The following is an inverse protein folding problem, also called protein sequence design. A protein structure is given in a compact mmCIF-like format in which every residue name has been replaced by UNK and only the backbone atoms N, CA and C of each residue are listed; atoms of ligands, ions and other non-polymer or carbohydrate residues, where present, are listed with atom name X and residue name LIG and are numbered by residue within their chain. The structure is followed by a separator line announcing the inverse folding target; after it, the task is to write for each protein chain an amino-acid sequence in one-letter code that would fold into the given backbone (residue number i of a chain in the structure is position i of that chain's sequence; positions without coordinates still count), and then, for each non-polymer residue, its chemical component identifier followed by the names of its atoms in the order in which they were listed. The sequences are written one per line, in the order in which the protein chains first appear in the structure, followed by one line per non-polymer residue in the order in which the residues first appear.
data_IF_676446272146
#
_entry.id   IF_676446272146
#
_cell.length_a   1.000
_cell.length_b   1.000
_cell.length_c   1.000
_cell.angle_alpha   90.00
_cell.angle_beta   90.00
_cell.angle_gamma   90.00
#
_symmetry.space_group_name_H-M   'P 1'
#
loop_
_entity.id
_entity.type
_entity.pdbx_description
1 polymer ?
#
# COMPACT_ATOMS: atom_id res chain seq x y z
N UNK A 1 9.39 -16.23 1.44
CA UNK A 1 9.22 -14.67 1.24
C UNK A 1 10.30 -14.18 0.23
N UNK A 2 9.66 -13.55 -0.44
CA UNK A 2 10.60 -12.58 -1.36
C UNK A 2 11.44 -11.46 -0.65
N UNK A 3 13.02 -11.69 -1.03
CA UNK A 3 13.96 -10.59 0.04
C UNK A 3 14.41 -10.33 -1.41
N UNK A 4 14.34 -8.48 -1.11
CA UNK A 4 15.14 -7.91 -2.26
C UNK A 4 16.09 -6.83 -1.91
N UNK A 5 17.69 -6.64 -2.82
CA UNK A 5 18.82 -5.72 -1.87
C UNK A 5 19.37 -5.28 -3.01
N UNK A 6 19.17 -4.03 -3.30
CA UNK A 6 19.36 -2.93 -4.32
C UNK A 6 19.32 -1.40 -3.53
N UNK A 7 20.44 -0.63 -4.90
CA UNK A 7 20.33 0.93 -4.16
C UNK A 7 18.66 1.49 -4.14
N UNK A 8 17.86 0.59 -5.10
CA UNK A 8 16.68 1.02 -5.10
C UNK A 8 15.96 -0.34 -5.86
N UNK A 9 14.59 -0.37 -4.19
CA UNK A 9 13.94 -1.30 -5.17
C UNK A 9 12.36 -0.47 -5.31
N UNK A 10 11.77 -0.67 -6.74
CA UNK A 10 10.35 -0.36 -6.79
C UNK A 10 9.63 -1.40 -7.03
N UNK A 11 8.46 -1.70 -6.44
CA UNK A 11 7.27 -2.43 -6.64
C UNK A 11 6.18 -1.87 -7.29
N UNK A 12 5.85 -2.07 -8.06
CA UNK A 12 4.14 -1.56 -9.04
C UNK A 12 3.81 -2.60 -9.30
N UNK A 13 2.58 -2.78 -8.86
CA UNK A 13 0.88 -3.74 -9.45
C UNK A 13 0.11 -2.74 -9.84
N UNK A 14 -0.26 -3.51 -11.15
CA UNK A 14 -1.57 -2.66 -12.03
C UNK A 14 -2.93 -3.99 -11.40
N UNK A 15 -4.08 -3.46 -11.55
CA UNK A 15 -5.06 -3.99 -11.94
C UNK A 15 -6.07 -3.71 -12.73
N UNK A 16 -6.92 -4.32 -13.55
CA UNK A 16 -8.33 -3.77 -14.12
C UNK A 16 -9.27 -4.95 -14.66
N UNK A 17 -9.77 -5.25 -13.23
CA UNK A 17 -11.20 -6.16 -13.57
C UNK A 17 -12.33 -6.33 -13.09
N UNK A 18 -13.08 -6.94 -13.53
CA UNK A 18 -14.65 -6.94 -12.60
C UNK A 18 -13.90 -7.19 -10.47
N UNK A 19 -13.79 -8.10 -10.43
CA UNK A 19 -13.28 -8.30 -8.92
C UNK A 19 -11.95 -8.57 -9.13
N UNK A 20 -10.96 -7.98 -7.55
CA UNK A 20 -9.99 -8.28 -7.20
C UNK A 20 -9.61 -8.88 -5.98
N UNK A 21 -9.37 -10.09 -5.47
CA UNK A 21 -8.52 -10.59 -4.24
C UNK A 21 -7.53 -10.48 -4.29
N UNK A 22 -6.89 -9.79 -3.16
CA UNK A 22 -5.64 -9.74 -3.01
C UNK A 22 -5.16 -10.50 -1.70
N UNK A 23 -4.47 -11.82 -2.01
CA UNK A 23 -4.30 -12.50 -0.62
C UNK A 23 -2.92 -12.11 -0.27
N UNK A 24 -2.60 -11.85 1.14
CA UNK A 24 -1.64 -11.66 1.74
C UNK A 24 0.01 -11.78 1.17
N UNK A 25 0.99 -10.73 1.23
CA UNK A 25 1.93 -10.34 0.26
C UNK A 25 2.86 -9.84 1.45
N UNK A 26 4.40 -10.89 2.06
CA UNK A 26 5.02 -10.11 2.99
C UNK A 26 6.17 -10.07 2.09
N UNK A 27 6.71 -9.48 1.70
CA UNK A 27 7.75 -8.97 0.63
C UNK A 27 8.78 -8.24 1.59
N UNK A 28 10.04 -8.58 2.02
CA UNK A 28 11.20 -7.71 2.80
C UNK A 28 11.93 -7.15 1.65
N UNK A 29 12.37 -5.55 1.85
CA UNK A 29 13.30 -5.25 1.12
C UNK A 29 14.25 -4.17 1.88
N UNK A 30 15.85 -4.50 1.47
CA UNK A 30 16.41 -3.52 2.15
C UNK A 30 16.98 -2.85 0.93
N UNK A 31 17.39 -1.30 0.75
CA UNK A 31 17.48 -0.52 -0.13
C UNK A 31 17.67 0.83 0.60
N UNK A 32 18.35 2.03 -0.30
CA UNK A 32 18.17 3.22 0.33
C UNK A 32 17.18 3.43 0.00
N UNK A 33 16.50 3.30 -0.96
CA UNK A 33 14.80 3.61 -1.66
C UNK A 33 14.07 2.62 -2.02
N UNK A 34 13.13 2.69 -1.22
CA UNK A 34 12.23 1.51 -1.52
C UNK A 34 10.91 2.47 -2.09
N UNK A 35 10.27 2.01 -3.45
CA UNK A 35 9.05 2.58 -3.88
C UNK A 35 8.03 1.44 -3.96
N UNK A 36 6.97 1.45 -3.05
CA UNK A 36 5.53 0.56 -3.59
C UNK A 36 4.08 1.48 -4.18
N UNK A 37 3.67 0.95 -4.98
CA UNK A 37 2.77 1.20 -6.02
C UNK A 37 1.89 0.55 -6.29
N UNK A 38 0.59 0.51 -5.64
CA UNK A 38 -0.44 -0.22 -5.92
C UNK A 38 -1.57 0.76 -6.78
N UNK A 39 -2.02 0.33 -8.55
CA UNK A 39 -3.27 1.10 -8.86
C UNK A 39 -4.39 0.09 -9.35
N UNK A 40 -5.21 0.18 -9.03
CA UNK A 40 -6.81 -0.73 -9.33
C UNK A 40 -7.76 -0.22 -10.09
N UNK A 41 -7.95 -0.51 -10.42
CA UNK A 41 -9.75 -0.12 -11.54
C UNK A 41 -10.87 -1.16 -11.44
N UNK A 42 -11.50 -1.15 -10.71
CA UNK A 42 -12.54 -2.40 -10.39
C UNK A 42 -13.95 -2.15 -10.00
N UNK A 43 -14.74 -2.84 -9.90
CA UNK A 43 -16.18 -2.87 -9.37
C UNK A 43 -16.02 -3.16 -7.83
N UNK A 44 -15.12 -4.03 -7.29
CA UNK A 44 -15.26 -4.73 -6.08
C UNK A 44 -13.51 -4.81 -5.98
N UNK A 45 -12.76 -4.40 -4.75
CA UNK A 45 -11.79 -5.13 -4.61
C UNK A 45 -11.88 -5.09 -2.74
N UNK A 46 -10.48 -6.49 -2.50
CA UNK A 46 -10.68 -6.90 -1.47
C UNK A 46 -9.55 -7.27 -0.89
N UNK A 47 -8.59 -6.51 -0.24
CA UNK A 47 -7.16 -6.73 0.06
C UNK A 47 -7.23 -7.74 1.37
N UNK A 48 -6.66 -8.74 1.92
CA UNK A 48 -6.51 -9.46 2.98
C UNK A 48 -5.29 -9.54 3.07
N UNK A 49 -4.12 -8.98 4.04
CA UNK A 49 -3.30 -8.84 4.71
C UNK A 49 -2.48 -8.40 3.72
N UNK A 50 -1.64 -7.67 4.09
CA UNK A 50 -0.26 -6.92 3.28
C UNK A 50 0.74 -6.32 4.03
N UNK A 51 1.40 -7.11 4.80
CA UNK A 51 2.24 -6.79 5.46
C UNK A 51 3.96 -6.89 5.09
N UNK A 52 4.19 -5.52 4.59
CA UNK A 52 6.10 -5.53 3.76
C UNK A 52 6.83 -4.93 5.11
N UNK A 53 7.90 -5.64 5.10
CA UNK A 53 9.23 -4.94 6.00
C UNK A 53 9.59 -4.29 4.71
N UNK A 54 10.09 -3.02 5.12
CA UNK A 54 11.07 -2.24 4.63
C UNK A 54 12.35 -1.66 5.14
N UNK A 55 13.35 -1.72 5.38
CA UNK A 55 14.65 -1.29 5.90
C UNK A 55 15.01 -0.31 4.46
N UNK A 56 15.41 1.50 4.57
CA UNK A 56 15.54 2.31 3.75
C UNK A 56 15.42 3.69 4.01
N UNK A 57 16.54 4.47 3.87
CA UNK A 57 16.59 5.88 4.20
C UNK A 57 15.55 6.45 3.82
N UNK A 58 14.98 5.96 2.59
CA UNK A 58 13.52 6.72 2.12
C UNK A 58 12.43 5.70 1.54
N UNK A 59 11.52 5.38 2.30
CA UNK A 59 10.31 4.30 2.05
C UNK A 59 9.14 5.30 1.33
N UNK A 60 8.95 5.00 0.43
CA UNK A 60 7.07 5.47 -0.47
C UNK A 60 6.29 4.74 -0.65
N UNK A 61 5.01 4.38 0.02
CA UNK A 61 4.03 3.75 -0.16
C UNK A 61 2.81 4.17 -1.11
N UNK A 62 2.37 4.50 -2.14
CA UNK A 62 1.51 4.67 -3.13
C UNK A 62 0.51 3.75 -3.45
N UNK A 63 -1.29 3.67 -3.01
CA UNK A 63 -2.28 3.19 -3.18
C UNK A 63 -3.11 4.18 -3.77
N UNK A 64 -3.49 3.54 -5.20
CA UNK A 64 -4.75 4.41 -5.82
C UNK A 64 -5.93 3.51 -6.33
N UNK A 65 -6.98 3.84 -5.64
CA UNK A 65 -8.30 3.04 -6.39
C UNK A 65 -9.22 3.79 -6.89
N UNK A 66 -9.93 3.21 -7.92
CA UNK A 66 -10.77 3.84 -8.42
C UNK A 66 -12.09 2.83 -8.37
N UNK A 67 -13.18 2.48 -7.85
CA UNK A 67 -13.80 1.07 -7.60
C UNK A 67 -15.18 1.70 -7.18
N UNK A 68 -16.55 0.37 -6.96
CA UNK A 68 -17.56 1.14 -6.67
C UNK A 68 -17.71 0.51 -5.36
N UNK A 69 -16.91 -0.48 -4.87
CA UNK A 69 -17.06 -1.21 -3.32
C UNK A 69 -15.50 -1.43 -3.14
N UNK A 70 -14.88 -0.93 -1.93
CA UNK A 70 -13.51 -1.07 -1.16
C UNK A 70 -13.52 -2.36 0.04
N UNK A 71 -12.88 -3.28 0.29
CA UNK A 71 -12.82 -4.11 1.57
C UNK A 71 -11.05 -4.49 1.68
N UNK A 72 -10.62 -3.35 3.03
CA UNK A 72 -9.26 -3.64 3.31
C UNK A 72 -9.65 -4.35 4.80
N UNK A 73 -8.71 -5.61 4.50
CA UNK A 73 -8.58 -6.22 5.71
C UNK A 73 -6.98 -6.42 6.25
N UNK A 74 -6.70 -5.76 7.02
CA UNK A 74 -5.07 -6.10 7.72
C UNK A 74 -4.32 -5.82 6.25
N UNK A 75 -3.46 -4.05 6.33
CA UNK A 75 -2.30 -3.51 6.04
C UNK A 75 -1.56 -3.56 7.49
N UNK A 76 -0.83 -4.11 7.55
CA UNK A 76 0.44 -4.04 8.73
C UNK A 76 1.68 -3.91 8.15
N UNK A 77 1.71 -2.93 7.79
CA UNK A 77 3.28 -2.53 7.53
C UNK A 77 4.43 -2.45 8.18
N UNK A 78 5.35 -2.55 8.10
CA UNK A 78 6.81 -2.25 9.18
C UNK A 78 7.68 -1.71 7.97
N UNK A 79 7.87 -0.36 8.60
CA UNK A 79 9.30 0.07 7.78
C UNK A 79 10.14 1.33 8.75
N UNK A 80 11.39 0.80 8.47
CA UNK A 80 12.42 1.64 9.03
C UNK A 80 13.31 2.16 7.94
N UNK A 81 13.40 4.04 8.34
CA UNK A 81 13.35 4.67 7.35
C UNK A 81 13.78 6.09 8.24
N UNK A 82 14.62 7.03 7.61
CA UNK A 82 14.52 8.67 7.84
C UNK A 82 13.68 9.13 7.44
N UNK A 83 12.96 8.48 6.54
CA UNK A 83 11.59 9.32 5.98
C UNK A 83 10.50 8.32 4.94
N UNK A 84 9.48 8.28 5.61
CA UNK A 84 8.03 7.53 5.30
C UNK A 84 7.32 8.22 4.49
N UNK A 85 6.73 8.19 3.13
CA UNK A 85 5.66 8.90 2.89
C UNK A 85 4.90 8.26 2.60
N UNK A 86 3.13 7.47 2.97
CA UNK A 86 1.95 7.12 2.29
C UNK A 86 0.87 7.94 2.19
N UNK A 87 0.70 7.42 0.64
CA UNK A 87 -0.47 7.86 0.22
C UNK A 87 -1.57 6.99 -0.32
N UNK A 88 -2.62 7.25 0.03
CA UNK A 88 -4.24 6.25 -0.83
C UNK A 88 -4.37 7.58 -1.12
N UNK A 89 -5.42 7.28 -2.48
CA UNK A 89 -6.07 8.26 -3.05
C UNK A 89 -7.11 6.86 -3.41
N UNK A 90 -8.39 7.26 -3.14
CA UNK A 90 -9.56 6.06 -3.66
C UNK A 90 -10.86 7.04 -3.92
N UNK A 91 -11.52 6.77 -5.05
CA UNK A 91 -12.56 6.95 -5.66
C UNK A 91 -13.76 5.75 -5.34
N UNK A 92 -14.28 6.09 -4.99
CA UNK A 92 -15.28 4.77 -4.28
C UNK A 92 -16.83 5.47 -4.09
N UNK A 93 -17.89 4.34 -4.51
CA UNK A 93 -19.23 4.45 -3.89
C UNK A 93 -19.45 3.69 -2.24
N UNK A 94 -18.28 2.92 -2.19
CA UNK A 94 -18.76 2.10 -0.68
C UNK A 94 -17.30 1.86 -0.39
N UNK A 95 -16.89 2.38 0.95
CA UNK A 95 -15.58 1.93 1.82
C UNK A 95 -15.94 1.43 2.58
N UNK A 96 -15.08 -0.31 3.47
CA UNK A 96 -14.82 -0.59 4.61
C UNK A 96 -13.36 -0.89 4.84
N UNK A 97 -12.68 0.31 5.82
CA UNK A 97 -11.40 -0.46 6.23
C UNK A 97 -11.42 -1.56 7.71
N UNK A 98 -10.62 -2.22 7.46
CA UNK A 98 -10.74 -3.10 8.97
C UNK A 98 -9.22 -3.68 8.88
N UNK A 99 -8.36 -2.58 9.56
CA UNK A 99 -7.06 -3.09 10.19
C UNK A 99 -5.98 -2.75 9.83
N UNK A 100 -5.96 -1.07 8.99
CA UNK A 100 -4.65 -0.40 8.52
C UNK A 100 -3.62 -0.19 10.20
N UNK A 101 -2.37 -0.99 10.60
CA UNK A 101 -1.72 -0.72 11.43
C UNK A 101 -0.66 -0.52 11.19
N UNK A 102 -0.05 0.48 10.66
CA UNK A 102 1.50 0.61 10.23
C UNK A 102 2.36 0.63 11.34
N UNK A 103 3.54 0.03 11.51
CA UNK A 103 4.64 0.29 12.48
C UNK A 103 5.65 1.17 11.72
N UNK A 104 6.39 1.87 12.03
CA UNK A 104 6.97 2.79 10.94
C UNK A 104 8.49 3.57 12.46
N UNK A 105 9.14 3.10 12.37
CA UNK A 105 10.41 3.53 12.85
C UNK A 105 11.01 4.72 11.59
N UNK A 106 10.91 6.26 11.87
CA UNK A 106 11.40 7.35 10.82
C UNK A 106 11.53 8.77 11.74
N UNK A 107 12.07 9.08 11.15
CA UNK A 107 12.49 10.97 11.89
C UNK A 107 11.32 11.36 11.09
N UNK A 108 10.72 11.30 10.03
CA UNK A 108 9.65 11.95 9.35
C UNK A 108 8.89 11.23 8.63
N UNK A 109 7.64 10.74 8.97
CA UNK A 109 6.25 10.38 8.84
C UNK A 109 5.78 11.28 7.57
N UNK A 110 5.15 11.04 6.58
CA UNK A 110 3.49 11.81 5.92
C UNK A 110 2.49 10.58 5.51
N UNK A 111 1.40 10.62 5.79
CA UNK A 111 0.65 9.95 5.36
C UNK A 111 -0.77 11.20 5.04
N UNK A 112 -1.31 10.38 3.88
CA UNK A 112 -1.96 10.92 3.22
C UNK A 112 -2.77 9.92 2.87
N UNK A 113 -4.40 10.46 2.75
CA UNK A 113 -5.29 9.75 2.18
C UNK A 113 -6.50 10.79 2.00
N UNK A 114 -6.94 10.16 0.27
CA UNK A 114 -8.11 11.18 -0.31
C UNK A 114 -9.28 10.10 -0.89
N UNK A 115 -10.52 10.23 -0.38
CA UNK A 115 -11.69 9.68 -0.61
C UNK A 115 -12.23 10.81 -1.26
N UNK A 116 -12.75 10.30 -2.65
CA UNK A 116 -13.63 10.60 -3.06
C UNK A 116 -14.60 10.04 -3.50
N UNK A 117 -16.20 10.26 -2.87
CA UNK A 117 -17.53 9.92 -3.25
C UNK A 117 -18.04 10.42 -4.57
N UNK A 118 -17.92 8.66 -5.63
CA UNK A 118 -18.90 8.82 -6.39
C UNK A 118 -20.05 9.69 -6.35
N UNK A 119 -20.00 10.94 -6.76
CA UNK A 119 -21.58 11.66 -7.29
C UNK A 119 -21.97 10.80 -8.37
#
# INVERSE_FOLDING_TARGET
MPFMDADRVRVSRKAREVAMTDRGFVPVMDADRVRVSRKAREVAMTDRGFVPVMDADRVRVSRKAREVAMTDRGFVPVMDADRVRVSRKAREVAMTDRGFVPVMDADRVRVSRKAQEAK
#
